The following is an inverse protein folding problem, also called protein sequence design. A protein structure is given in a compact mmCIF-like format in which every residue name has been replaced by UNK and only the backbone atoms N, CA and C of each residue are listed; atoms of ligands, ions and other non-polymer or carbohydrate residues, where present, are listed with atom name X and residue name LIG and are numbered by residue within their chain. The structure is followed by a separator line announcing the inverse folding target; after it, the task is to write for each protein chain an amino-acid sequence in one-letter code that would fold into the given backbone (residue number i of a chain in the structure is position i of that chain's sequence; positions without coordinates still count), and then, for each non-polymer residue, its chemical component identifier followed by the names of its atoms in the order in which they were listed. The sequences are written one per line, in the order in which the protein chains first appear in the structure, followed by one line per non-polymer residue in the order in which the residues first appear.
data_IF_749190524105
#
_entry.id   IF_749190524105
#
_cell.length_a   1.000
_cell.length_b   1.000
_cell.length_c   1.000
_cell.angle_alpha   90.00
_cell.angle_beta   90.00
_cell.angle_gamma   90.00
#
_symmetry.space_group_name_H-M   'P 1'
#
loop_
_entity.id
_entity.type
_entity.pdbx_description
1 polymer ?
#
# COMPACT_ATOMS: atom_id res chain seq x y z
N UNK A 1 8.17 -34.00 -20.76
CA UNK A 1 7.21 -33.92 -19.48
C UNK A 1 8.40 -33.88 -18.26
N UNK A 2 8.33 -32.40 -17.94
CA UNK A 2 9.53 -32.13 -16.88
C UNK A 2 8.86 -31.74 -15.28
N UNK A 3 8.40 -32.82 -14.38
CA UNK A 3 7.93 -32.57 -13.71
C UNK A 3 8.55 -31.61 -12.72
N UNK A 4 7.70 -29.98 -12.26
CA UNK A 4 7.92 -29.31 -10.98
C UNK A 4 7.06 -29.55 -10.32
N UNK A 5 8.33 -30.19 -9.41
CA UNK A 5 8.02 -30.70 -8.20
C UNK A 5 8.12 -29.33 -7.49
N UNK A 6 6.87 -28.87 -7.00
CA UNK A 6 6.84 -27.43 -5.90
C UNK A 6 6.71 -28.19 -4.12
N UNK A 7 7.81 -28.55 -3.58
CA UNK A 7 7.97 -29.25 -2.53
C UNK A 7 7.25 -28.47 -1.31
N UNK A 8 6.26 -28.78 -1.15
CA UNK A 8 5.53 -27.77 0.22
C UNK A 8 5.54 -27.94 1.27
N UNK A 9 7.17 -27.34 1.88
CA UNK A 9 7.71 -27.72 3.29
C UNK A 9 8.95 -26.69 3.20
N UNK A 10 8.47 -25.53 3.59
CA UNK A 10 9.53 -24.81 4.11
C UNK A 10 8.85 -24.03 5.30
N UNK A 11 9.86 -23.89 6.41
CA UNK A 11 9.21 -23.83 7.98
C UNK A 11 8.70 -22.65 8.30
N UNK A 12 7.68 -22.07 8.88
CA UNK A 12 7.19 -20.78 8.66
C UNK A 12 8.15 -19.53 9.23
N UNK A 13 9.37 -19.95 9.86
CA UNK A 13 10.83 -19.27 10.41
C UNK A 13 11.65 -18.28 9.69
N UNK A 14 11.48 -18.46 8.38
CA UNK A 14 12.57 -17.65 7.56
C UNK A 14 11.90 -17.57 5.68
N UNK A 15 10.82 -17.01 5.57
CA UNK A 15 10.20 -16.65 4.68
C UNK A 15 11.24 -14.94 4.71
N UNK A 16 11.23 -15.25 3.30
CA UNK A 16 12.49 -13.51 3.03
C UNK A 16 11.14 -12.66 2.12
N UNK A 17 11.77 -11.58 2.00
CA UNK A 17 11.28 -10.90 1.46
C UNK A 17 11.60 -11.24 -0.68
N UNK A 18 10.08 -11.51 -1.10
CA UNK A 18 10.24 -12.27 -2.35
C UNK A 18 9.79 -11.39 -3.15
N UNK A 19 10.56 -10.95 -4.47
CA UNK A 19 10.19 -9.85 -5.73
C UNK A 19 9.18 -10.42 -6.57
N UNK A 20 8.42 -10.57 -7.21
CA UNK A 20 7.45 -10.71 -8.49
C UNK A 20 7.51 -9.91 -9.69
N UNK A 21 8.17 -9.82 -10.48
CA UNK A 21 8.17 -9.24 -12.20
C UNK A 21 7.08 -9.85 -13.17
N UNK A 22 6.48 -8.81 -14.48
CA UNK A 22 5.88 -9.87 -14.86
C UNK A 22 6.70 -10.16 -16.18
N UNK A 23 7.09 -11.21 -16.22
CA UNK A 23 7.63 -12.36 -17.19
C UNK A 23 7.27 -11.06 -18.90
N UNK A 24 8.05 -11.16 -19.99
CA UNK A 24 7.10 -10.78 -21.24
C UNK A 24 6.48 -11.78 -21.62
N UNK A 25 6.67 -13.18 -21.72
CA UNK A 25 6.11 -14.13 -22.43
C UNK A 25 4.16 -14.29 -21.29
N UNK A 26 4.40 -14.18 -20.62
CA UNK A 26 3.43 -14.19 -19.33
C UNK A 26 2.28 -12.75 -19.50
N UNK A 27 3.11 -11.65 -19.63
CA UNK A 27 1.93 -10.58 -19.96
C UNK A 27 0.65 -10.80 -20.84
N UNK A 28 0.59 -10.81 -21.83
CA UNK A 28 -0.92 -11.03 -22.42
C UNK A 28 -1.83 -11.81 -21.47
N UNK A 29 -1.67 -12.96 -20.94
CA UNK A 29 -2.16 -13.73 -19.95
C UNK A 29 -2.87 -13.21 -18.30
N UNK A 30 -1.64 -12.44 -18.06
CA UNK A 30 -1.44 -11.62 -16.69
C UNK A 30 -2.53 -10.09 -17.22
N UNK A 31 -2.71 -9.52 -18.23
CA UNK A 31 -3.62 -8.43 -19.21
C UNK A 31 -4.92 -9.51 -18.64
N UNK A 32 -5.10 -10.37 -19.68
CA UNK A 32 -6.43 -10.86 -19.81
C UNK A 32 -7.29 -11.09 -18.00
N UNK A 33 -6.40 -12.16 -17.28
CA UNK A 33 -6.57 -12.15 -15.97
C UNK A 33 -7.10 -10.63 -15.30
N UNK A 34 -6.35 -9.75 -15.56
CA UNK A 34 -6.71 -8.10 -14.87
C UNK A 34 -7.60 -7.96 -15.22
N UNK A 35 -8.15 -8.17 -16.88
CA UNK A 35 -9.73 -8.06 -16.83
C UNK A 35 -10.73 -8.24 -16.24
N UNK A 36 -10.64 -10.05 -16.68
CA UNK A 36 -11.34 -10.89 -15.30
C UNK A 36 -11.81 -10.74 -13.99
N UNK A 37 -10.63 -10.03 -13.44
CA UNK A 37 -10.76 -9.47 -12.32
C UNK A 37 -11.34 -8.22 -11.83
N UNK A 38 -11.40 -7.34 -12.73
CA UNK A 38 -12.21 -6.15 -12.68
C UNK A 38 -14.00 -6.43 -13.18
N UNK A 39 -14.00 -6.95 -14.15
CA UNK A 39 -15.32 -7.93 -14.28
C UNK A 39 -16.33 -8.17 -13.18
N UNK A 40 -15.24 -9.39 -12.67
CA UNK A 40 -16.03 -9.85 -11.67
C UNK A 40 -15.76 -8.98 -10.30
N UNK A 41 -15.05 -8.00 -10.08
CA UNK A 41 -15.08 -7.17 -8.61
C UNK A 41 -16.79 -6.41 -9.02
N UNK A 42 -16.97 -6.00 -10.01
CA UNK A 42 -18.23 -5.49 -10.44
C UNK A 42 -19.40 -5.89 -10.41
N UNK A 43 -19.17 -7.19 -10.44
CA UNK A 43 -20.25 -8.35 -10.52
C UNK A 43 -20.64 -8.46 -9.22
N UNK A 44 -19.25 -9.42 -8.47
CA UNK A 44 -19.48 -9.37 -6.72
C UNK A 44 -19.79 -8.09 -6.05
N UNK A 45 -19.76 -7.06 -6.28
CA UNK A 45 -19.99 -5.59 -5.29
C UNK A 45 -21.92 -5.70 -6.11
N UNK A 46 -22.11 -6.28 -7.06
CA UNK A 46 -23.71 -6.11 -7.17
C UNK A 46 -24.55 -7.41 -6.47
N UNK A 47 -23.79 -8.43 -6.53
CA UNK A 47 -24.35 -9.36 -6.12
C UNK A 47 -23.75 -10.16 -4.71
N UNK A 48 -24.68 -11.16 -3.62
CA UNK A 48 -24.29 -11.49 -2.24
C UNK A 48 -23.61 -13.02 -2.65
N UNK A 49 -22.98 -13.22 -4.31
CA UNK A 49 -22.20 -14.42 -4.71
C UNK A 49 -20.54 -13.73 -4.02
N UNK A 50 -19.82 -15.08 -3.91
CA UNK A 50 -18.31 -14.96 -3.45
C UNK A 50 -17.86 -15.79 -4.94
N UNK A 51 -16.09 -14.95 -5.11
CA UNK A 51 -15.48 -16.29 -6.07
C UNK A 51 -14.84 -17.25 -4.88
N UNK A 52 -14.47 -18.11 -5.80
CA UNK A 52 -14.04 -19.20 -5.50
C UNK A 52 -13.17 -19.93 -6.33
N UNK A 53 -12.02 -20.53 -5.27
CA UNK A 53 -10.74 -21.36 -6.01
C UNK A 53 -11.45 -22.68 -6.53
N UNK A 54 -11.00 -23.23 -7.47
CA UNK A 54 -11.48 -24.46 -8.50
C UNK A 54 -10.25 -25.66 -8.06
N UNK A 55 -9.75 -26.63 -7.50
CA UNK A 55 -9.02 -27.22 -7.80
C UNK A 55 -8.76 -28.23 -9.16
N UNK A 56 -7.49 -28.94 -8.97
CA UNK A 56 -7.47 -29.44 -10.40
C UNK A 56 -8.45 -30.79 -10.32
N UNK A 57 -9.12 -31.42 -9.27
CA UNK A 57 -10.27 -32.25 -9.04
C UNK A 57 -11.43 -32.01 -9.46
N UNK A 58 -11.81 -30.22 -9.46
CA UNK A 58 -13.30 -29.44 -9.21
C UNK A 58 -13.59 -29.44 -8.32
N UNK A 59 -12.88 -29.48 -6.50
CA UNK A 59 -13.53 -28.56 -6.33
C UNK A 59 -13.62 -27.43 -5.55
N UNK A 60 -15.23 -26.83 -5.53
CA UNK A 60 -14.70 -25.42 -5.25
C UNK A 60 -14.61 -24.99 -3.89
N UNK A 61 -13.61 -23.99 -3.52
CA UNK A 61 -13.47 -23.24 -2.39
C UNK A 61 -13.87 -21.80 -2.33
N UNK A 62 -14.47 -21.59 -1.43
CA UNK A 62 -14.56 -19.52 -1.82
C UNK A 62 -13.73 -19.38 -1.03
N UNK A 63 -13.23 -18.10 -1.76
CA UNK A 63 -11.82 -17.06 -1.28
C UNK A 63 -12.39 -15.98 -0.96
N UNK A 64 -12.11 -15.69 0.63
CA UNK A 64 -12.25 -14.55 1.64
C UNK A 64 -11.74 -12.97 0.41
N UNK A 65 -12.69 -12.19 1.03
CA UNK A 65 -13.40 -10.95 0.25
C UNK A 65 -11.60 -10.16 0.51
N UNK A 66 -11.00 -10.34 1.64
CA UNK A 66 -9.43 -9.72 1.76
C UNK A 66 -8.68 -10.52 0.78
N UNK A 67 -8.79 -11.70 0.36
CA UNK A 67 -7.77 -12.17 -0.37
C UNK A 67 -8.10 -12.06 -1.63
N UNK A 68 -8.80 -11.77 -2.15
CA UNK A 68 -9.91 -11.15 -3.28
C UNK A 68 -9.01 -10.06 -3.91
N UNK A 69 -9.47 -9.22 -2.74
CA UNK A 69 -8.89 -7.50 -3.15
C UNK A 69 -7.58 -7.83 -3.35
N UNK A 70 -6.45 -8.22 -2.49
CA UNK A 70 -4.89 -8.73 -2.54
C UNK A 70 -5.11 -9.25 -4.36
N UNK A 71 -5.68 -10.04 -4.38
CA UNK A 71 -5.56 -10.55 -6.07
C UNK A 71 -5.71 -9.38 -7.45
N UNK A 72 -6.83 -8.87 -7.00
CA UNK A 72 -7.06 -8.00 -7.57
C UNK A 72 -5.65 -6.89 -7.86
N UNK A 73 -5.49 -5.99 -6.76
CA UNK A 73 -4.03 -5.18 -6.59
C UNK A 73 -3.24 -6.24 -7.12
N UNK A 74 -2.55 -7.04 -6.93
CA UNK A 74 -1.22 -8.15 -7.06
C UNK A 74 -1.48 -7.97 -8.89
N UNK A 75 -2.90 -8.11 -9.50
CA UNK A 75 -2.73 -8.21 -11.59
C UNK A 75 -2.70 -6.99 -11.82
N UNK A 76 -3.42 -5.80 -11.08
CA UNK A 76 -3.41 -4.60 -11.99
C UNK A 76 -2.12 -4.35 -12.10
N UNK A 77 -1.58 -4.42 -10.80
CA UNK A 77 0.42 -3.84 -10.50
C UNK A 77 1.03 -4.46 -11.88
N UNK A 78 0.79 -6.45 -11.82
CA UNK A 78 1.66 -6.92 -12.96
C UNK A 78 1.28 -6.74 -14.01
N UNK A 79 -0.01 -6.37 -14.40
CA UNK A 79 -0.53 -5.62 -16.23
C UNK A 79 0.18 -4.11 -15.83
N UNK A 80 0.30 -3.50 -15.56
CA UNK A 80 0.98 -2.51 -15.50
C UNK A 80 2.80 -2.26 -15.86
N UNK A 81 3.02 -3.84 -15.36
CA UNK A 81 4.95 -4.02 -15.95
C UNK A 81 5.67 -3.54 -14.51
N UNK A 82 4.76 -3.57 -13.04
CA UNK A 82 5.20 -3.20 -12.01
C UNK A 82 5.58 -4.13 -11.28
N UNK A 83 6.76 -4.51 -10.98
CA UNK A 83 7.17 -5.28 -9.72
C UNK A 83 6.73 -5.35 -8.53
N UNK A 84 6.36 -6.74 -7.90
CA UNK A 84 5.41 -6.68 -6.46
C UNK A 84 6.29 -7.37 -5.93
N UNK A 85 6.39 -6.63 -4.46
CA UNK A 85 7.36 -7.70 -3.59
C UNK A 85 6.12 -7.79 -1.77
N UNK A 86 6.48 -9.24 -2.09
CA UNK A 86 5.59 -9.99 -0.70
C UNK A 86 6.44 -9.79 0.34
N UNK A 87 6.62 -8.84 1.51
CA UNK A 87 7.20 -9.40 2.39
C UNK A 87 6.53 -9.96 3.85
N UNK A 88 6.66 -10.21 4.65
CA UNK A 88 6.79 -10.75 5.85
C UNK A 88 6.92 -10.32 7.09
N UNK A 89 5.63 -10.12 7.44
CA UNK A 89 5.97 -9.28 8.56
C UNK A 89 6.40 -8.96 10.07
N UNK A 90 7.51 -10.24 10.58
CA UNK A 90 7.97 -10.35 11.13
C UNK A 90 9.87 -10.24 10.72
N UNK A 91 9.72 -9.52 9.24
CA UNK A 91 11.09 -9.17 9.01
C UNK A 91 11.42 -8.47 9.50
N UNK A 92 12.99 -8.08 9.85
CA UNK A 92 13.88 -7.20 10.34
C UNK A 92 14.48 -6.12 9.11
N UNK A 93 13.82 -5.12 8.93
CA UNK A 93 14.58 -4.09 8.14
C UNK A 93 15.72 -3.11 8.24
N UNK A 94 16.78 -2.60 7.39
CA UNK A 94 17.68 -2.01 7.67
C UNK A 94 16.70 -0.61 7.70
N UNK A 95 18.04 0.50 8.03
CA UNK A 95 17.25 1.87 8.46
C UNK A 95 17.06 2.44 6.76
N UNK A 96 17.48 2.06 5.87
CA UNK A 96 17.34 2.57 4.43
C UNK A 96 16.28 1.96 3.61
N UNK A 97 15.85 0.14 4.05
CA UNK A 97 15.06 -0.28 3.43
C UNK A 97 13.09 0.00 4.30
N UNK A 98 13.03 0.49 5.57
CA UNK A 98 12.45 1.30 6.56
C UNK A 98 12.14 2.37 5.73
N UNK A 99 13.45 3.60 5.76
CA UNK A 99 12.67 4.82 5.23
C UNK A 99 12.26 4.59 3.42
N UNK A 100 12.64 3.49 2.98
CA UNK A 100 12.08 3.56 1.26
C UNK A 100 10.91 2.67 1.59
N UNK A 101 10.52 2.22 2.80
CA UNK A 101 8.73 2.03 2.43
C UNK A 101 8.03 2.61 3.51
N UNK A 102 8.69 3.61 4.28
CA UNK A 102 7.71 4.64 4.98
C UNK A 102 7.08 5.88 3.59
N UNK A 103 8.12 5.99 2.43
CA UNK A 103 8.39 6.58 1.81
C UNK A 103 8.83 7.98 1.79
N UNK A 104 10.17 7.59 3.01
CA UNK A 104 10.53 9.24 3.79
C UNK A 104 11.86 9.08 3.72
N UNK A 105 12.98 10.28 3.61
CA UNK A 105 14.26 10.15 3.69
C UNK A 105 14.93 8.92 5.25
N UNK A 106 15.96 9.20 4.76
CA UNK A 106 16.41 7.62 5.91
C UNK A 106 16.93 8.61 7.14
N UNK A 107 17.86 10.08 6.64
CA UNK A 107 17.67 10.79 8.27
C UNK A 107 16.58 10.86 8.68
N UNK A 108 15.34 11.49 8.05
CA UNK A 108 13.80 11.79 8.71
C UNK A 108 13.53 10.35 9.95
N UNK A 109 13.54 8.91 9.07
CA UNK A 109 13.43 7.94 9.78
C UNK A 109 14.51 7.63 11.00
N UNK A 110 15.70 8.08 10.73
CA UNK A 110 16.39 8.35 12.14
C UNK A 110 15.80 8.68 13.23
N UNK A 111 15.63 10.54 13.16
CA UNK A 111 14.85 11.34 13.57
C UNK A 111 13.84 10.68 14.10
N UNK A 112 12.76 9.78 13.89
CA UNK A 112 11.93 9.36 14.09
C UNK A 112 11.96 7.94 15.51
N UNK A 113 12.98 7.61 15.02
CA UNK A 113 13.85 6.22 15.88
C UNK A 113 14.36 6.72 17.02
N UNK A 114 15.26 8.34 16.79
CA UNK A 114 15.83 8.48 17.73
C UNK A 114 14.49 9.61 18.90
N UNK A 115 13.57 9.51 18.70
CA UNK A 115 12.67 10.40 19.04
C UNK A 115 12.06 9.33 20.21
N UNK A 116 12.21 7.80 19.48
CA UNK A 116 11.10 6.61 20.19
C UNK A 116 9.66 6.42 19.47
N UNK A 117 9.56 6.94 18.43
CA UNK A 117 7.98 7.38 17.38
C UNK A 117 8.00 6.10 17.21
N UNK A 118 9.38 5.22 17.12
CA UNK A 118 9.30 3.66 16.03
C UNK A 118 10.17 2.91 17.00
N UNK A 119 9.66 1.84 17.14
CA UNK A 119 10.75 1.02 18.15
C UNK A 119 12.03 0.50 17.35
N UNK A 120 12.75 -0.02 17.59
CA UNK A 120 14.20 -0.32 16.55
C UNK A 120 15.07 -1.21 17.71
N UNK A 121 15.45 -2.29 16.83
CA UNK A 121 16.93 -3.16 17.87
C UNK A 121 18.14 -2.54 17.14
N UNK A 122 19.11 -2.38 18.16
CA UNK A 122 20.28 -2.26 18.04
C UNK A 122 21.25 -3.83 17.86
N UNK A 123 21.28 -4.74 17.08
CA UNK A 123 22.02 -5.99 17.31
C UNK A 123 23.53 -5.48 16.88
N UNK A 124 24.40 -5.13 17.91
CA UNK A 124 25.91 -4.33 17.16
C UNK A 124 26.14 -3.11 16.75
N UNK A 125 26.63 -2.51 15.49
CA UNK A 125 26.33 -1.53 15.63
C UNK A 125 25.26 -0.88 14.06
N UNK A 126 24.65 -1.08 14.46
CA UNK A 126 23.67 -0.95 12.81
C UNK A 126 22.02 -1.14 13.84
N UNK A 127 21.36 0.15 13.26
CA UNK A 127 19.69 0.23 13.65
C UNK A 127 19.09 -0.99 12.87
N UNK A 128 18.07 -1.85 13.49
CA UNK A 128 17.29 -2.84 12.81
C UNK A 128 15.79 -2.29 13.37
N UNK A 129 14.51 -2.54 12.49
CA UNK A 129 13.65 -1.97 12.79
C UNK A 129 12.35 -3.10 12.22
N UNK A 130 11.44 -3.25 13.08
CA UNK A 130 10.73 -4.37 12.45
C UNK A 130 9.70 -3.96 11.57
N UNK A 131 9.40 -4.65 10.49
CA UNK A 131 8.09 -4.60 9.65
C UNK A 131 6.75 -3.91 10.08
N UNK A 132 6.69 -5.01 11.50
CA UNK A 132 5.23 -4.69 12.26
C UNK A 132 5.44 -3.26 13.12
N UNK A 133 6.74 -2.61 13.59
CA UNK A 133 6.71 -1.87 14.07
C UNK A 133 6.56 -0.51 12.83
N UNK A 134 7.24 -0.26 11.58
CA UNK A 134 6.82 0.51 10.39
C UNK A 134 5.13 0.81 10.37
N UNK A 135 4.44 -0.48 9.85
CA UNK A 135 3.27 -1.08 9.73
C UNK A 135 2.26 0.06 11.13
N UNK A 136 2.25 -0.20 12.37
CA UNK A 136 1.60 0.48 12.98
C UNK A 136 2.06 1.90 13.44
N UNK A 137 3.36 2.17 12.82
CA UNK A 137 3.27 3.72 12.79
C UNK A 137 2.48 4.33 11.91
N UNK A 138 3.03 3.89 10.21
CA UNK A 138 2.24 4.44 9.46
C UNK A 138 0.72 4.07 9.43
N UNK A 139 -0.32 3.59 10.40
CA UNK A 139 -1.35 3.18 10.99
C UNK A 139 -2.14 4.36 11.45
N UNK A 140 -1.24 4.71 12.28
CA UNK A 140 -1.24 5.38 14.05
C UNK A 140 -1.32 7.02 12.88
N UNK A 141 -0.24 7.41 11.77
CA UNK A 141 -0.15 8.93 11.11
C UNK A 141 -0.85 9.07 10.22
N UNK A 142 -1.21 7.70 9.81
CA UNK A 142 -2.65 8.02 8.60
C UNK A 142 -4.20 8.16 9.14
N UNK A 143 -3.95 7.99 10.70
CA UNK A 143 -5.39 7.93 11.43
C UNK A 143 -5.19 9.45 11.69
N UNK A 144 -3.89 10.27 12.65
CA UNK A 144 -3.85 11.47 12.99
C UNK A 144 -3.99 12.16 11.52
N UNK A 145 -3.76 12.32 10.65
CA UNK A 145 -3.55 12.92 9.40
C UNK A 145 -5.43 12.91 9.11
N UNK A 146 -6.15 11.68 8.96
CA UNK A 146 -7.24 11.71 8.84
C UNK A 146 -8.02 13.07 10.14
N UNK A 147 -7.78 12.65 11.19
CA UNK A 147 -8.10 13.31 12.29
C UNK A 147 -8.22 14.56 12.25
N UNK A 148 -6.62 15.65 11.87
CA UNK A 148 -6.80 16.73 11.43
C UNK A 148 -7.48 17.52 10.22
N UNK A 149 -7.77 16.62 9.15
CA UNK A 149 -8.06 17.08 8.13
C UNK A 149 -10.08 17.49 8.29
N UNK A 150 -10.27 16.56 8.89
CA UNK A 150 -11.70 16.89 9.68
C UNK A 150 -11.71 17.93 10.60
N UNK A 151 -11.19 17.77 11.41
CA UNK A 151 -10.92 18.87 11.93
C UNK A 151 -10.87 20.32 10.95
N UNK A 152 -10.06 20.92 10.20
CA UNK A 152 -9.64 21.58 9.46
C UNK A 152 -11.33 21.64 8.76
N UNK A 153 -11.91 20.53 8.25
CA UNK A 153 -13.31 20.50 7.54
C UNK A 153 -14.51 21.42 8.22
N UNK A 154 -14.79 20.62 9.49
CA UNK A 154 -15.56 20.87 10.39
C UNK A 154 -15.48 22.54 10.79
N UNK A 155 -14.30 23.16 11.15
CA UNK A 155 -13.73 24.68 10.92
C UNK A 155 -14.00 25.31 10.06
N UNK A 156 -14.23 25.15 8.37
CA UNK A 156 -14.34 25.47 7.27
C UNK A 156 -15.97 25.69 7.08
N UNK A 157 -16.26 24.40 7.51
CA UNK A 157 -17.97 24.69 7.20
C UNK A 157 -18.78 26.11 8.36
N UNK A 158 -18.29 26.41 9.42
CA UNK A 158 -18.73 27.50 10.21
C UNK A 158 -18.04 28.83 9.61
N UNK A 159 -17.33 28.32 8.67
CA UNK A 159 -16.69 29.73 8.05
C UNK A 159 -18.01 30.56 7.52
N UNK A 160 -18.23 31.72 6.97
CA UNK A 160 -19.12 32.40 6.20
C UNK A 160 -17.93 33.02 4.97
N UNK A 161 -18.63 32.22 4.04
CA UNK A 161 -17.87 32.36 2.49
C UNK A 161 -17.87 34.26 2.48
N UNK A 162 -17.16 35.18 2.79
CA UNK A 162 -17.06 36.47 2.31
C UNK A 162 -16.77 36.21 0.64
N UNK A 163 -17.65 36.15 -0.12
CA UNK A 163 -17.27 36.30 -1.56
C UNK A 163 -17.43 37.74 -1.45
N UNK A 164 -15.93 38.36 -1.63
CA UNK A 164 -15.70 39.16 -2.17
C UNK A 164 -15.77 40.04 -3.56
N UNK A 165 -16.35 41.59 -3.69
CA UNK A 165 -16.79 41.68 -5.31
C UNK A 165 -15.45 41.69 -6.19
N UNK A 166 -15.36 41.00 -7.39
CA UNK A 166 -14.31 41.33 -7.77
C UNK A 166 -13.62 42.18 -8.68
N UNK A 167 -14.79 43.10 -8.52
CA UNK A 167 -14.16 44.58 -8.65
C UNK A 167 -13.56 45.30 -7.75
N UNK A 168 -13.28 44.87 -6.80
CA UNK A 168 -12.67 45.48 -5.34
C UNK A 168 -10.88 44.67 -5.49
N UNK A 169 -10.78 43.67 -6.26
CA UNK A 169 -9.41 42.99 -6.65
C UNK A 169 -8.43 43.72 -7.44
N UNK A 170 -7.61 44.78 -7.04
CA UNK A 170 -6.63 45.75 -6.95
C UNK A 170 -5.50 44.63 -7.59
N UNK A 171 -4.93 44.55 -9.08
CA UNK A 171 -3.87 44.23 -9.23
C UNK A 171 -2.32 44.37 -8.76
N UNK A 172 -1.89 43.51 -8.40
CA UNK A 172 -0.46 43.66 -7.91
C UNK A 172 0.27 44.96 -7.72
N UNK A 173 0.37 45.63 -9.36
CA UNK A 173 0.76 46.55 -9.59
C UNK A 173 0.59 48.03 -9.47
N UNK A 174 -0.86 47.89 -8.96
CA UNK A 174 -2.48 48.75 -8.31
C UNK A 174 -1.67 49.08 -7.02
N UNK A 175 -0.67 48.37 -6.48
CA UNK A 175 -1.09 48.15 -4.95
C UNK A 175 0.31 48.97 -4.20
N UNK A 176 1.69 48.72 -5.27
CA UNK A 176 3.01 49.67 -4.88
C UNK A 176 2.96 50.85 -5.92
N UNK A 177 1.27 51.75 -5.78
CA UNK A 177 1.41 53.17 -5.98
C UNK A 177 1.12 53.83 -5.27
N UNK A 178 0.77 53.65 -4.20
CA UNK A 178 -0.23 53.96 -2.59
C UNK A 178 0.69 54.01 -1.83
#
# INVERSE_FOLDING_TARGET
MKAMSTSTDTPRGARKAQTYLPEADAREEILDFAELMRELEVFLAQSSSKAALVDPQGNERPIPDEIFRILDQVTNALAAGEGITIVPQGMTMTTQQAADFLGISRPTLVRLLEAGDIAYDKPGRHRRVRLEDLVAYQANFRAERRAALRELQRANLGAEVQVGNPADVKRRAELDAE
#
